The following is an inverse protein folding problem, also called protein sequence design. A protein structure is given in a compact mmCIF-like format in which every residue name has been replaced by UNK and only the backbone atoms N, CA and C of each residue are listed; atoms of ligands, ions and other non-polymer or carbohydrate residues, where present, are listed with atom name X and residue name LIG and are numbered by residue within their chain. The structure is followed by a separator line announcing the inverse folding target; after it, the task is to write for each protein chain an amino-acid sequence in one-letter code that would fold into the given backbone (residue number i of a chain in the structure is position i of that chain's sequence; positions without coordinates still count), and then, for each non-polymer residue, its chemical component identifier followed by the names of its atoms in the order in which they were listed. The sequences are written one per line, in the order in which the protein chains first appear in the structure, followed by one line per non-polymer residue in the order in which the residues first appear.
data_IF_258578066251
#
_entry.id   IF_258578066251
#
_cell.length_a   1.000
_cell.length_b   1.000
_cell.length_c   1.000
_cell.angle_alpha   90.00
_cell.angle_beta   90.00
_cell.angle_gamma   90.00
#
_symmetry.space_group_name_H-M   'P 1'
#
loop_
_entity.id
_entity.type
_entity.pdbx_description
1 polymer ?
#
# COMPACT_ATOMS: atom_id res chain seq x y z
N UNK A 1 1.79 40.55 -8.65
CA UNK A 1 0.75 40.44 -9.00
C UNK A 1 -0.12 39.06 -8.87
N UNK A 2 -0.57 39.44 -7.34
CA UNK A 2 -1.07 38.33 -6.85
C UNK A 2 -2.18 37.62 -7.37
N UNK A 3 -2.12 36.16 -7.35
CA UNK A 3 -3.06 35.33 -7.69
C UNK A 3 -4.36 35.08 -6.30
N UNK A 4 -5.23 34.87 -6.37
CA UNK A 4 -6.32 34.77 -5.43
C UNK A 4 -6.23 33.13 -4.73
N UNK A 5 -6.78 33.02 -3.44
CA UNK A 5 -6.94 31.96 -2.82
C UNK A 5 -8.46 31.64 -2.99
N UNK A 6 -8.80 30.48 -3.28
CA UNK A 6 -9.77 29.09 -4.08
C UNK A 6 -10.16 28.32 -2.08
N UNK A 7 -11.46 28.92 -1.45
CA UNK A 7 -12.38 28.63 -0.39
C UNK A 7 -12.18 27.18 -0.61
N UNK A 8 -12.44 26.25 0.48
CA UNK A 8 -12.49 24.97 0.74
C UNK A 8 -14.30 24.85 1.40
N UNK A 9 -14.85 24.56 0.18
CA UNK A 9 -16.09 24.09 0.21
C UNK A 9 -16.46 22.68 0.33
N UNK A 10 -16.80 22.48 1.65
CA UNK A 10 -17.27 20.53 1.99
C UNK A 10 -18.14 20.22 1.37
N UNK A 11 -17.64 18.87 0.87
CA UNK A 11 -19.09 17.80 0.40
C UNK A 11 -18.71 16.28 0.70
N UNK A 12 -19.53 15.89 1.61
CA UNK A 12 -19.36 14.35 1.96
C UNK A 12 -19.09 13.05 1.32
N UNK A 13 -17.75 12.55 1.13
CA UNK A 13 -17.88 11.07 0.82
C UNK A 13 -18.74 10.02 1.48
N UNK A 14 -19.65 9.53 0.86
CA UNK A 14 -19.95 7.97 1.19
C UNK A 14 -18.96 6.89 1.03
N UNK A 15 -19.07 6.09 1.97
CA UNK A 15 -18.41 5.32 2.05
C UNK A 15 -18.98 3.54 2.59
N UNK A 16 -19.04 2.66 1.29
CA UNK A 16 -19.65 1.45 1.59
C UNK A 16 -18.38 0.20 1.47
N UNK A 17 -17.81 -0.94 2.48
CA UNK A 17 -17.19 -1.70 1.95
C UNK A 17 -18.45 -3.04 1.98
N UNK A 18 -17.39 -3.89 1.16
CA UNK A 18 -17.92 -5.10 0.72
C UNK A 18 -17.40 -6.39 0.34
N UNK A 19 -16.92 -7.41 0.84
CA UNK A 19 -16.05 -8.88 0.36
C UNK A 19 -17.28 -9.42 -0.55
N UNK A 20 -16.30 -10.12 -1.59
CA UNK A 20 -16.92 -11.05 -2.80
C UNK A 20 -15.98 -12.13 -3.06
N UNK A 21 -16.30 -13.09 -2.70
CA UNK A 21 -15.35 -14.51 -3.40
C UNK A 21 -15.79 -14.70 -5.24
N UNK A 22 -14.77 -15.12 -5.92
CA UNK A 22 -14.93 -15.65 -7.14
C UNK A 22 -15.12 -16.49 -7.48
N UNK A 23 -16.19 -17.39 -7.00
CA UNK A 23 -17.16 -17.98 -6.93
C UNK A 23 -19.05 -17.29 -7.87
N UNK A 24 -18.93 -16.25 -7.39
CA UNK A 24 -19.98 -15.50 -8.03
C UNK A 24 -19.99 -15.30 -9.33
N UNK A 25 -18.25 -14.47 -9.74
CA UNK A 25 -18.44 -13.92 -11.02
C UNK A 25 -18.24 -15.20 -12.37
N UNK A 26 -18.06 -16.41 -12.53
CA UNK A 26 -17.91 -17.24 -13.07
C UNK A 26 -19.63 -17.71 -13.81
N UNK A 27 -20.46 -17.68 -12.31
CA UNK A 27 -21.47 -18.12 -12.77
C UNK A 27 -22.73 -17.08 -13.22
N UNK A 28 -22.35 -15.58 -13.27
CA UNK A 28 -22.56 -14.28 -13.68
C UNK A 28 -22.34 -14.18 -15.50
N UNK A 29 -20.98 -14.97 -15.48
CA UNK A 29 -20.68 -14.60 -17.03
C UNK A 29 -21.57 -15.56 -18.19
N UNK A 30 -21.69 -17.24 -17.31
CA UNK A 30 -22.38 -17.74 -17.74
C UNK A 30 -24.18 -17.86 -17.97
N UNK A 31 -24.48 -16.46 -17.47
CA UNK A 31 -25.89 -16.31 -17.16
C UNK A 31 -26.12 -14.95 -18.54
N UNK A 32 -25.43 -14.49 -18.68
CA UNK A 32 -25.73 -13.57 -19.51
C UNK A 32 -25.46 -14.11 -20.67
N UNK A 33 -24.80 -14.69 -21.35
CA UNK A 33 -25.04 -15.48 -22.55
C UNK A 33 -26.40 -16.01 -23.15
N UNK A 34 -26.82 -16.55 -22.38
CA UNK A 34 -27.88 -17.36 -22.77
C UNK A 34 -29.65 -16.46 -22.97
N UNK A 35 -29.50 -15.58 -21.87
CA UNK A 35 -31.06 -14.48 -22.30
C UNK A 35 -31.95 -15.29 -21.73
N UNK A 36 -32.06 -16.00 -20.91
CA UNK A 36 -32.92 -16.18 -20.18
C UNK A 36 -32.90 -16.91 -18.42
N UNK A 37 -33.66 -16.45 -17.62
CA UNK A 37 -33.39 -16.62 -16.26
C UNK A 37 -33.99 -18.30 -16.23
N UNK A 38 -34.31 -19.11 -15.06
CA UNK A 38 -34.12 -20.33 -14.63
C UNK A 38 -35.69 -20.31 -14.40
N UNK A 39 -37.13 -18.89 -15.06
CA UNK A 39 -37.90 -19.66 -14.55
C UNK A 39 -38.27 -18.40 -16.07
N UNK A 40 -37.61 -18.35 -16.93
CA UNK A 40 -38.53 -18.22 -18.26
C UNK A 40 -38.57 -16.61 -18.65
N UNK A 41 -38.27 -15.61 -18.30
CA UNK A 41 -38.28 -14.24 -17.87
C UNK A 41 -37.22 -13.77 -18.60
N UNK A 42 -37.82 -12.83 -19.98
CA UNK A 42 -36.67 -11.94 -20.91
C UNK A 42 -36.14 -11.00 -19.84
N UNK A 43 -34.62 -11.13 -19.79
CA UNK A 43 -33.80 -10.30 -19.21
C UNK A 43 -34.46 -8.63 -19.71
N UNK A 44 -34.57 -7.76 -18.39
CA UNK A 44 -34.60 -6.28 -18.83
C UNK A 44 -33.99 -5.72 -18.97
N UNK A 45 -34.17 -4.68 -20.36
CA UNK A 45 -33.31 -3.56 -20.81
C UNK A 45 -32.23 -3.00 -20.02
N UNK A 46 -32.35 -3.13 -18.55
CA UNK A 46 -31.57 -2.75 -17.72
C UNK A 46 -30.09 -3.34 -17.49
N UNK A 47 -30.37 -4.79 -17.77
CA UNK A 47 -28.78 -5.30 -17.87
C UNK A 47 -28.41 -5.63 -19.40
N UNK A 48 -28.68 -5.35 -20.57
CA UNK A 48 -28.09 -5.43 -21.46
C UNK A 48 -27.70 -3.82 -21.85
N UNK A 49 -28.22 -2.89 -21.08
CA UNK A 49 -27.94 -1.72 -20.99
C UNK A 49 -26.55 -2.13 -19.87
N UNK A 50 -26.49 -2.25 -19.11
CA UNK A 50 -25.19 -2.23 -18.45
C UNK A 50 -23.96 -3.00 -19.13
N UNK A 51 -24.33 -4.45 -20.08
CA UNK A 51 -23.82 -5.20 -20.19
C UNK A 51 -22.67 -4.17 -21.92
N UNK A 52 -23.93 -3.49 -22.37
CA UNK A 52 -23.33 -1.80 -23.49
C UNK A 52 -22.51 -1.48 -22.95
N UNK A 53 -22.81 -0.43 -21.82
CA UNK A 53 -21.53 0.26 -21.07
C UNK A 53 -20.81 -0.53 -20.40
N UNK A 54 -20.53 -1.58 -19.86
CA UNK A 54 -19.73 -2.28 -20.02
C UNK A 54 -18.91 -2.57 -21.31
N UNK A 55 -19.14 -2.77 -22.14
CA UNK A 55 -18.41 -3.26 -23.10
C UNK A 55 -18.10 -1.86 -23.70
N UNK A 56 -18.34 -0.55 -24.11
CA UNK A 56 -17.73 0.57 -23.97
C UNK A 56 -16.91 1.07 -23.00
N UNK A 57 -16.76 0.92 -21.97
CA UNK A 57 -16.00 1.63 -20.76
C UNK A 57 -14.86 0.77 -21.02
N UNK A 58 -14.53 -0.43 -21.36
CA UNK A 58 -13.43 -1.73 -21.63
C UNK A 58 -12.94 -1.07 -23.04
N UNK A 59 -13.30 -0.29 -24.06
CA UNK A 59 -12.81 0.26 -25.38
C UNK A 59 -12.13 1.58 -25.09
N UNK A 60 -12.41 2.31 -23.93
CA UNK A 60 -12.31 4.20 -23.24
C UNK A 60 -10.65 3.78 -22.63
N UNK A 61 -10.98 2.83 -21.37
CA UNK A 61 -9.50 2.52 -20.45
C UNK A 61 -9.81 1.22 -19.83
N UNK A 62 -8.97 -0.02 -20.30
CA UNK A 62 -8.98 -0.87 -19.05
C UNK A 62 -8.50 -0.68 -17.76
N UNK A 63 -8.07 0.20 -17.24
CA UNK A 63 -7.61 1.00 -15.96
C UNK A 63 -8.83 1.48 -14.91
N UNK A 64 -10.01 1.99 -15.57
CA UNK A 64 -11.16 2.19 -15.15
C UNK A 64 -12.17 0.97 -14.10
N UNK A 65 -11.43 -0.02 -14.40
CA UNK A 65 -12.16 -1.04 -13.30
C UNK A 65 -12.54 -0.86 -12.43
N UNK A 66 -11.70 -0.35 -10.65
CA UNK A 66 -12.11 -0.52 -9.67
C UNK A 66 -12.93 0.29 -9.54
N UNK A 67 -13.27 1.98 -9.97
CA UNK A 67 -14.08 2.62 -10.00
C UNK A 67 -15.38 2.37 -10.33
N UNK A 68 -15.67 1.37 -11.73
CA UNK A 68 -16.81 0.98 -12.61
C UNK A 68 -17.25 -0.24 -11.02
N UNK A 69 -16.83 -1.11 -10.72
CA UNK A 69 -16.90 -1.91 -9.80
C UNK A 69 -17.85 -1.68 -8.88
N UNK A 70 -17.13 -0.81 -8.14
CA UNK A 70 -17.70 0.01 -6.85
C UNK A 70 -19.55 0.83 -6.87
N UNK A 71 -19.09 1.63 -8.30
CA UNK A 71 -20.25 2.34 -8.58
C UNK A 71 -21.67 1.71 -9.15
N UNK A 72 -21.61 0.55 -10.38
CA UNK A 72 -22.38 -0.28 -10.46
C UNK A 72 -22.89 -1.69 -9.45
N UNK A 73 -22.11 -1.29 -8.54
CA UNK A 73 -23.27 -2.02 -7.46
C UNK A 73 -23.95 -1.45 -6.38
N UNK A 74 -23.74 0.13 -6.48
CA UNK A 74 -24.84 0.66 -5.82
C UNK A 74 -26.39 1.65 -6.93
N UNK A 75 -25.94 0.86 -8.28
CA UNK A 75 -27.07 1.00 -9.10
C UNK A 75 -27.01 2.22 -9.57
N UNK A 76 -25.70 3.01 -9.84
CA UNK A 76 -25.76 4.60 -10.50
C UNK A 76 -25.03 4.10 -11.54
N UNK A 77 -25.19 5.41 -12.62
CA UNK A 77 -24.98 5.40 -13.63
C UNK A 77 -23.67 6.35 -13.82
N UNK A 78 -22.37 5.16 -13.72
CA UNK A 78 -21.06 5.24 -13.83
C UNK A 78 -20.39 6.60 -15.21
N UNK A 79 -21.34 6.54 -16.07
CA UNK A 79 -21.72 7.82 -17.20
C UNK A 79 -21.96 8.94 -16.72
N UNK A 80 -22.31 9.22 -15.53
CA UNK A 80 -23.01 10.20 -15.02
C UNK A 80 -21.95 11.53 -15.42
N UNK A 81 -22.53 12.69 -15.46
CA UNK A 81 -21.43 13.62 -15.85
C UNK A 81 -20.48 14.21 -14.87
N UNK A 82 -21.18 13.94 -13.98
CA UNK A 82 -21.40 14.36 -12.39
C UNK A 82 -19.86 13.89 -12.09
N UNK A 83 -19.69 12.77 -12.16
CA UNK A 83 -18.58 11.83 -11.73
C UNK A 83 -17.03 12.26 -12.61
N UNK A 84 -16.17 12.77 -12.04
CA UNK A 84 -14.77 13.43 -12.41
C UNK A 84 -14.33 12.59 -12.18
N UNK A 85 -12.79 11.86 -12.62
CA UNK A 85 -11.43 11.75 -11.49
C UNK A 85 -10.59 12.82 -11.61
N UNK A 86 -10.17 12.90 -10.15
CA UNK A 86 -9.55 13.74 -9.98
C UNK A 86 -8.18 13.61 -8.90
N UNK A 87 -7.60 13.01 -9.42
CA UNK A 87 -6.19 12.30 -8.78
C UNK A 87 -5.32 12.91 -7.83
N UNK A 88 -5.51 12.87 -6.46
CA UNK A 88 -4.87 13.67 -5.96
C UNK A 88 -3.40 13.33 -5.47
N UNK A 89 -2.24 14.22 -5.37
CA UNK A 89 -1.05 14.36 -5.29
C UNK A 89 -0.57 14.02 -3.93
N UNK A 90 0.72 14.20 -3.29
CA UNK A 90 1.42 13.67 -2.57
C UNK A 90 1.94 15.11 -2.33
N UNK A 91 1.82 15.89 -1.26
CA UNK A 91 2.91 17.21 -0.21
C UNK A 91 3.96 16.75 -0.74
N UNK A 92 4.03 17.85 -1.84
CA UNK A 92 5.54 17.99 -2.54
C UNK A 92 6.22 18.77 -1.74
N UNK A 93 5.77 19.72 -1.01
CA UNK A 93 6.85 20.28 0.19
C UNK A 93 7.13 19.17 0.93
N UNK A 94 6.57 17.88 1.50
CA UNK A 94 6.80 17.40 2.37
C UNK A 94 7.67 16.04 1.19
N UNK A 95 6.78 15.02 0.92
CA UNK A 95 7.33 13.99 0.66
C UNK A 95 8.51 14.07 -1.09
N UNK A 96 9.33 14.03 -0.64
CA UNK A 96 10.54 14.55 -1.79
C UNK A 96 11.25 13.59 -2.22
N UNK A 97 11.54 13.60 -3.46
CA UNK A 97 12.61 12.54 -3.84
C UNK A 97 13.65 12.59 -3.16
N UNK A 98 14.99 11.25 -2.90
CA UNK A 98 15.98 10.81 -2.25
C UNK A 98 17.09 11.83 -3.06
N UNK A 99 16.98 12.40 -4.40
CA UNK A 99 17.80 13.08 -5.29
C UNK A 99 17.81 14.75 -4.81
N UNK A 100 16.88 15.33 -4.17
CA UNK A 100 16.84 16.83 -4.11
C UNK A 100 17.76 16.37 -2.07
N UNK A 101 18.71 16.82 -2.19
CA UNK A 101 19.39 16.44 -0.94
C UNK A 101 19.64 17.95 -0.11
N UNK A 102 19.24 18.83 -1.09
CA UNK A 102 19.16 20.32 -0.32
C UNK A 102 18.01 20.63 0.66
N UNK A 103 17.08 19.57 0.13
CA UNK A 103 15.81 20.17 1.19
C UNK A 103 15.71 18.59 2.05
N UNK A 104 16.55 17.85 2.09
CA UNK A 104 16.63 17.10 3.48
C UNK A 104 16.48 17.56 4.72
N UNK A 105 15.69 17.22 5.50
CA UNK A 105 15.71 18.02 7.16
C UNK A 105 16.83 17.31 7.73
N UNK A 106 17.80 17.71 7.44
CA UNK A 106 19.06 16.60 8.26
C UNK A 106 19.18 17.61 9.60
N UNK A 107 18.52 18.27 10.41
CA UNK A 107 18.02 18.47 11.44
C UNK A 107 17.59 16.88 12.20
N UNK A 108 16.78 16.27 11.59
CA UNK A 108 16.19 14.99 12.30
C UNK A 108 17.44 13.77 11.80
N UNK A 109 18.38 13.82 11.43
CA UNK A 109 19.45 12.65 11.22
C UNK A 109 19.76 12.13 12.25
N UNK A 110 20.17 12.90 13.72
CA UNK A 110 20.47 12.24 15.04
C UNK A 110 19.12 10.97 15.00
N UNK A 111 18.13 12.06 15.33
CA UNK A 111 16.70 11.06 16.10
C UNK A 111 16.33 10.02 15.45
N UNK A 112 16.38 10.07 13.73
CA UNK A 112 15.93 9.00 13.07
C UNK A 112 17.50 7.82 13.49
N UNK A 113 18.36 8.00 12.90
CA UNK A 113 19.51 6.92 13.44
C UNK A 113 19.27 6.14 14.58
N UNK A 114 18.67 7.13 16.07
CA UNK A 114 18.21 6.48 17.17
C UNK A 114 17.25 5.60 16.75
N UNK A 115 15.57 6.02 16.57
CA UNK A 115 14.72 5.41 16.18
C UNK A 115 14.61 4.09 15.52
N UNK A 116 15.93 4.02 14.39
CA UNK A 116 16.18 2.72 13.65
C UNK A 116 16.72 1.90 14.57
N UNK A 117 18.17 1.86 14.40
CA UNK A 117 19.16 1.57 15.00
C UNK A 117 19.67 1.50 16.23
N UNK A 118 19.21 2.42 17.23
CA UNK A 118 19.60 1.39 19.05
C UNK A 118 19.10 0.59 19.50
N UNK A 119 19.79 -0.39 19.81
CA UNK A 119 19.24 -1.11 20.86
C UNK A 119 18.43 -1.43 21.86
N UNK A 120 18.38 0.00 22.68
CA UNK A 120 17.51 0.37 23.67
C UNK A 120 15.76 0.56 23.07
N UNK A 121 15.27 -0.30 23.86
CA UNK A 121 13.78 -0.51 23.61
C UNK A 121 12.76 0.75 24.55
N UNK A 122 11.81 1.19 24.11
CA UNK A 122 11.21 2.67 24.59
C UNK A 122 9.87 2.75 23.84
N UNK A 123 9.28 4.13 24.64
CA UNK A 123 7.89 3.95 23.93
C UNK A 123 7.61 4.38 22.62
N UNK A 124 8.95 4.85 22.14
CA UNK A 124 8.59 5.22 20.81
C UNK A 124 9.04 3.92 19.52
N UNK A 125 9.98 2.94 20.42
CA UNK A 125 10.35 1.42 19.97
C UNK A 125 10.60 0.54 19.98
N UNK A 126 10.44 -0.66 19.57
CA UNK A 126 11.07 -1.71 19.92
C UNK A 126 11.29 -2.81 19.17
N UNK A 127 12.41 -3.88 19.67
CA UNK A 127 13.20 -4.60 18.85
C UNK A 127 14.50 -4.03 18.42
N UNK A 128 15.12 -4.83 17.49
CA UNK A 128 16.23 -3.47 17.30
C UNK A 128 17.17 -4.90 15.49
N UNK A 129 18.03 -4.67 14.88
CA UNK A 129 18.87 -4.92 14.08
C UNK A 129 20.41 -5.68 14.38
N UNK A 130 20.69 -6.85 14.66
CA UNK A 130 21.86 -7.07 14.52
C UNK A 130 22.70 -6.60 13.48
N UNK A 131 22.34 -7.05 12.03
CA UNK A 131 23.11 -6.74 11.26
C UNK A 131 22.05 -5.27 10.48
N UNK A 132 23.01 -4.29 10.84
CA UNK A 132 22.34 -2.97 9.79
C UNK A 132 22.42 -2.62 8.91
N UNK A 133 23.86 -3.47 7.94
CA UNK A 133 23.55 -3.40 6.68
C UNK A 133 22.67 -3.92 6.30
N UNK A 134 21.91 -4.67 6.37
CA UNK A 134 20.73 -5.68 5.12
C UNK A 134 19.84 -4.35 4.96
N UNK A 135 19.52 -4.35 3.48
CA UNK A 135 18.39 -4.10 3.24
C UNK A 135 16.60 -3.60 4.47
N UNK A 136 16.30 -2.42 4.00
CA UNK A 136 15.01 -2.32 4.76
C UNK A 136 13.97 -2.39 4.31
N UNK A 137 13.08 -3.49 4.72
CA UNK A 137 11.49 -3.30 4.07
C UNK A 137 11.01 -2.59 5.23
N UNK A 138 10.46 -1.99 4.68
CA UNK A 138 9.64 -0.59 5.38
C UNK A 138 8.15 -0.42 5.09
N UNK A 139 7.23 -0.60 5.79
CA UNK A 139 5.92 -0.17 6.13
C UNK A 139 5.42 0.87 7.36
N UNK A 140 4.48 1.30 6.93
CA UNK A 140 3.40 2.20 7.91
C UNK A 140 2.28 2.67 7.36
N UNK A 141 1.47 2.14 8.50
CA UNK A 141 0.43 2.48 8.51
C UNK A 141 -0.54 2.69 9.69
N UNK A 142 -2.13 2.66 10.19
CA UNK A 142 -2.62 2.54 11.51
C UNK A 142 -2.70 0.99 11.78
N UNK A 143 -2.85 0.09 12.96
CA UNK A 143 -2.51 -1.11 13.12
C UNK A 143 -4.33 -1.60 12.97
N UNK A 144 -4.88 -1.92 11.74
CA UNK A 144 -6.48 -2.76 11.85
C UNK A 144 -5.96 -3.87 10.91
N UNK A 145 -7.35 -4.89 10.93
CA UNK A 145 -7.13 -5.62 10.25
C UNK A 145 -7.26 -5.53 8.75
N UNK A 146 -7.59 -4.20 7.91
CA UNK A 146 -7.54 -4.37 7.09
C UNK A 146 -6.13 -3.68 6.46
N UNK A 147 -5.48 -2.81 7.32
CA UNK A 147 -3.73 -2.39 6.47
C UNK A 147 -2.53 -3.76 7.03
N UNK A 148 -3.58 -4.85 7.69
CA UNK A 148 -2.42 -6.24 7.30
C UNK A 148 -1.35 -6.09 7.71
N UNK A 149 -0.68 -5.25 8.96
CA UNK A 149 0.74 -5.50 9.29
C UNK A 149 1.00 -6.58 9.64
N UNK A 150 0.17 -7.08 10.78
CA UNK A 150 0.45 -8.38 11.13
C UNK A 150 0.12 -9.56 9.91
N UNK A 151 -0.04 -9.54 9.35
CA UNK A 151 0.08 -10.34 7.96
C UNK A 151 1.48 -10.11 7.00
N UNK A 152 2.08 -8.88 6.79
CA UNK A 152 3.57 -8.77 6.47
C UNK A 152 4.26 -9.48 7.47
N UNK A 153 4.14 -9.04 9.26
CA UNK A 153 5.27 -9.93 9.67
C UNK A 153 4.99 -11.42 9.85
N UNK A 154 3.87 -11.81 9.66
CA UNK A 154 4.12 -13.71 9.20
C UNK A 154 4.53 -13.76 7.93
N UNK A 155 4.12 -13.28 6.70
CA UNK A 155 4.80 -13.86 5.68
C UNK A 155 6.51 -13.28 6.01
N UNK A 156 6.80 -12.71 6.45
CA UNK A 156 8.24 -12.27 6.67
C UNK A 156 8.80 -13.31 7.40
N UNK A 157 8.45 -13.88 9.08
CA UNK A 157 8.33 -14.60 9.48
C UNK A 157 8.62 -16.05 9.16
N UNK A 158 7.64 -16.03 8.09
CA UNK A 158 7.59 -17.47 7.48
C UNK A 158 8.49 -18.04 6.24
N UNK A 159 8.62 -16.81 5.58
CA UNK A 159 10.24 -16.87 4.96
C UNK A 159 11.37 -16.53 4.92
N UNK A 160 12.36 -17.57 5.03
CA UNK A 160 13.27 -17.77 5.75
C UNK A 160 14.42 -17.14 4.69
N UNK A 161 14.60 -17.12 3.24
CA UNK A 161 14.81 -16.49 2.32
C UNK A 161 14.84 -14.89 2.73
N UNK A 162 13.81 -14.55 2.94
CA UNK A 162 13.64 -12.94 2.86
C UNK A 162 14.08 -12.68 4.33
N UNK A 163 14.42 -13.20 5.65
CA UNK A 163 14.91 -12.74 6.11
C UNK A 163 16.50 -13.03 6.38
N UNK A 164 17.01 -13.61 5.62
CA UNK A 164 18.41 -13.78 5.23
C UNK A 164 19.03 -12.44 4.55
N UNK A 165 17.71 -11.93 3.55
CA UNK A 165 18.17 -10.52 2.82
C UNK A 165 18.41 -9.38 3.43
N UNK A 166 16.93 -9.35 4.06
CA UNK A 166 16.53 -8.11 4.71
C UNK A 166 16.24 -7.72 6.30
N UNK A 167 16.02 -6.95 6.41
CA UNK A 167 15.36 -6.38 7.52
C UNK A 167 14.29 -6.18 7.70
N UNK A 168 13.21 -6.01 9.20
CA UNK A 168 11.98 -5.44 8.87
C UNK A 168 11.50 -3.99 9.90
N UNK A 169 10.86 -2.71 9.16
CA UNK A 169 10.43 -1.91 9.76
C UNK A 169 9.49 -1.81 9.67
N UNK A 170 8.12 -1.41 10.52
CA UNK A 170 7.04 -1.26 10.88
C UNK A 170 6.82 -0.33 11.68
N UNK A 171 6.01 0.76 10.89
CA UNK A 171 5.52 1.50 11.81
C UNK A 171 3.96 1.84 11.89
N UNK A 172 3.50 1.28 13.21
CA UNK A 172 1.98 1.23 13.68
C UNK A 172 1.77 0.77 14.92
N UNK A 173 0.91 1.64 15.23
CA UNK A 173 -0.07 1.64 16.27
C UNK A 173 0.60 1.74 17.48
N UNK A 174 0.38 1.26 18.60
CA UNK A 174 0.82 0.71 20.25
C UNK A 174 1.70 0.02 20.11
N UNK A 175 2.66 -0.32 21.60
CA UNK A 175 3.00 -1.53 21.68
C UNK A 175 2.52 -2.19 22.83
N UNK A 176 1.66 -1.22 23.48
CA UNK A 176 0.53 -2.27 24.52
C UNK A 176 -0.41 -2.13 24.35
N UNK A 177 -1.45 -3.48 24.22
CA UNK A 177 -2.89 -3.33 24.09
C UNK A 177 -3.64 -2.35 24.93
N UNK A 178 -2.97 -1.90 26.50
CA UNK A 178 -4.17 -1.22 27.32
C UNK A 178 -4.09 0.19 26.98
N UNK A 179 -2.67 0.72 25.96
CA UNK A 179 -2.97 1.75 25.68
C UNK A 179 -3.82 2.21 24.45
N UNK A 180 -4.41 1.51 23.76
CA UNK A 180 -5.21 1.40 23.05
C UNK A 180 -7.08 1.40 23.37
N UNK A 181 -7.64 2.17 23.08
CA UNK A 181 -9.15 2.10 23.01
C UNK A 181 -9.78 1.29 22.22
N UNK A 182 -9.35 1.11 21.00
CA UNK A 182 -10.12 0.79 19.81
C UNK A 182 -9.85 -0.91 19.86
N UNK A 183 -10.92 -1.91 19.71
CA UNK A 183 -10.70 -3.12 19.50
C UNK A 183 -9.93 -3.94 18.75
N UNK A 184 -10.10 -3.51 17.29
CA UNK A 184 -9.67 -4.17 16.43
C UNK A 184 -7.35 -3.77 16.71
N UNK A 185 -7.28 -2.56 16.92
CA UNK A 185 -6.47 -2.66 17.02
C UNK A 185 -5.67 -3.11 18.76
N UNK A 186 -5.90 -3.33 19.60
CA UNK A 186 -5.93 -4.14 20.68
C UNK A 186 -5.83 -5.63 20.05
N UNK A 187 -6.35 -6.15 19.35
CA UNK A 187 -5.92 -7.44 18.54
C UNK A 187 -4.86 -7.95 17.82
N UNK A 188 -5.01 -6.74 17.08
CA UNK A 188 -3.72 -6.61 15.93
C UNK A 188 -2.23 -6.65 16.63
N UNK A 189 -2.03 -5.72 17.59
CA UNK A 189 -1.42 -5.52 18.62
C UNK A 189 -0.92 -7.04 19.49
N UNK A 190 -1.74 -7.71 20.08
CA UNK A 190 -1.48 -8.99 20.35
C UNK A 190 -0.89 -10.37 19.44
N UNK A 191 -1.32 -9.77 17.91
CA UNK A 191 -0.78 -10.55 16.83
C UNK A 191 0.38 -10.02 16.15
N UNK A 192 0.86 -8.81 16.71
CA UNK A 192 1.97 -8.31 16.55
C UNK A 192 3.19 -9.28 17.74
N UNK A 193 3.07 -9.35 18.58
CA UNK A 193 3.92 -9.94 19.76
C UNK A 193 3.69 -11.11 19.73
N UNK A 194 2.60 -12.27 18.88
CA UNK A 194 3.12 -13.72 18.75
C UNK A 194 3.65 -14.11 17.54
N UNK A 195 3.15 -12.85 16.85
CA UNK A 195 4.64 -13.70 15.44
C UNK A 195 5.72 -13.26 15.86
N UNK A 196 6.01 -11.95 16.18
CA UNK A 196 7.48 -11.36 16.44
C UNK A 196 8.17 -12.45 17.46
N UNK A 197 7.37 -13.31 18.02
CA UNK A 197 8.04 -14.62 19.47
C UNK A 197 7.89 -16.11 18.26
N UNK A 198 6.89 -15.79 17.82
CA UNK A 198 6.40 -17.32 17.44
C UNK A 198 7.92 -17.70 16.02
N UNK A 199 8.07 -16.47 15.15
CA UNK A 199 8.69 -16.15 14.44
C UNK A 199 10.50 -16.07 14.60
N UNK A 200 10.67 -15.76 15.86
CA UNK A 200 11.72 -15.21 16.45
C UNK A 200 12.52 -14.07 15.77
N UNK A 201 11.66 -12.91 15.65
CA UNK A 201 12.33 -12.48 14.73
C UNK A 201 12.86 -10.91 15.65
N UNK A 202 13.11 -11.54 17.08
CA UNK A 202 14.25 -10.46 17.54
C UNK A 202 15.82 -10.46 16.73
N UNK A 203 16.59 -9.19 16.40
CA UNK A 203 17.39 -9.14 15.92
C UNK A 203 17.40 -8.54 14.19
N UNK A 204 15.94 -8.87 13.74
CA UNK A 204 15.46 -8.49 12.59
C UNK A 204 14.13 -7.39 12.20
N UNK A 205 13.60 -7.45 13.44
CA UNK A 205 12.56 -6.51 13.57
C UNK A 205 12.74 -5.32 14.25
N UNK A 206 12.49 -4.00 14.19
CA UNK A 206 11.97 -3.14 14.39
C UNK A 206 10.61 -2.64 14.42
N UNK A 207 10.01 -2.62 15.50
CA UNK A 207 8.23 -2.12 15.63
C UNK A 207 8.37 -0.54 16.21
N UNK A 208 8.29 0.71 15.19
CA UNK A 208 7.66 1.72 16.16
C UNK A 208 6.23 2.00 15.88
N UNK A 209 6.01 3.09 17.11
CA UNK A 209 4.84 3.72 17.78
C UNK A 209 4.80 4.72 16.41
N UNK A 210 3.12 4.71 16.44
CA UNK A 210 2.51 5.65 14.98
C UNK A 210 3.46 6.65 15.45
N UNK A 211 3.45 7.85 14.46
CA UNK A 211 4.45 8.64 14.06
C UNK A 211 3.33 9.98 13.52
N UNK A 212 3.49 10.98 14.69
CA UNK A 212 2.99 12.27 13.73
C UNK A 212 3.15 13.43 13.00
N UNK A 213 4.80 13.61 13.52
CA UNK A 213 5.19 14.87 12.71
C UNK A 213 5.69 14.31 11.23
N UNK A 214 5.16 14.78 10.38
CA UNK A 214 4.81 14.59 8.58
C UNK A 214 6.10 15.00 8.38
N UNK A 215 7.33 16.29 8.92
CA UNK A 215 8.48 16.34 8.65
C UNK A 215 9.10 15.35 8.96
N UNK A 216 9.35 14.88 10.04
CA UNK A 216 10.04 13.56 10.59
C UNK A 216 9.63 12.60 9.70
N UNK A 217 8.66 11.86 9.44
CA UNK A 217 8.23 11.03 8.59
C UNK A 217 8.31 10.93 7.47
N UNK A 218 8.61 12.64 6.77
CA UNK A 218 9.25 12.04 5.31
C UNK A 218 10.57 12.23 5.41
N UNK A 219 11.34 12.81 5.96
CA UNK A 219 13.09 12.19 6.23
C UNK A 219 13.34 10.84 6.41
N UNK A 220 12.30 10.76 7.32
CA UNK A 220 12.39 8.91 7.71
C UNK A 220 12.20 8.03 6.46
N UNK A 221 11.39 8.31 5.27
CA UNK A 221 10.84 7.66 4.50
C UNK A 221 12.08 8.07 3.35
N UNK A 222 12.72 9.31 3.38
CA UNK A 222 14.17 9.81 2.47
C UNK A 222 15.71 8.67 2.70
N UNK A 223 15.86 8.63 4.32
CA UNK A 223 16.66 8.17 5.01
C UNK A 223 16.71 6.20 4.82
N UNK A 224 15.13 5.80 4.39
CA UNK A 224 15.39 3.82 4.41
C UNK A 224 15.60 3.99 2.75
N UNK A 225 14.55 4.94 1.82
CA UNK A 225 14.73 4.77 0.50
C UNK A 225 16.40 5.25 0.05
N UNK A 226 17.07 6.38 0.60
CA UNK A 226 18.77 6.26 0.20
C UNK A 226 19.13 5.01 0.76
N UNK A 227 18.87 4.51 1.71
CA UNK A 227 19.82 2.84 2.16
C UNK A 227 19.53 1.68 1.40
N UNK A 228 18.41 1.71 -0.12
CA UNK A 228 18.44 1.13 -0.89
C UNK A 228 17.04 0.42 -0.25
N UNK A 229 16.48 0.71 0.65
CA UNK A 229 14.78 -0.28 1.13
C UNK A 229 14.34 -0.32 -0.02
N UNK A 230 12.95 -1.27 0.53
CA UNK A 230 11.73 -0.90 -0.35
C UNK A 230 10.43 -0.81 0.79
N UNK A 231 9.35 0.00 0.47
CA UNK A 231 8.16 -0.08 0.74
C UNK A 231 7.09 -0.87 0.36
N UNK A 232 6.47 -1.25 1.94
CA UNK A 232 5.65 -2.49 1.21
C UNK A 232 4.13 -2.02 2.12
N UNK A 233 3.38 -2.19 1.23
CA UNK A 233 2.03 -2.16 2.21
C UNK A 233 0.86 -3.09 1.45
N UNK A 234 0.92 -3.62 2.85
CA UNK A 234 0.13 -5.31 2.95
C UNK A 234 -1.32 -4.84 2.73
N UNK A 235 -1.84 -4.17 2.59
CA UNK A 235 -3.39 -3.71 3.27
C UNK A 235 -4.17 -4.92 1.92
N UNK A 236 -5.24 -6.01 3.25
CA UNK A 236 -6.42 -6.36 2.58
C UNK A 236 -6.89 -5.92 0.79
N UNK A 237 -7.19 -4.46 1.28
CA UNK A 237 -7.69 -3.93 0.39
C UNK A 237 -8.01 -2.12 0.38
N UNK A 238 -7.45 -1.53 -0.21
CA UNK A 238 -6.69 0.31 -0.11
C UNK A 238 -7.78 0.76 -1.49
N UNK A 239 -8.66 1.89 -1.20
CA UNK A 239 -9.23 2.70 -2.06
C UNK A 239 -8.08 3.73 -2.70
N UNK A 240 -7.57 3.99 -2.15
CA UNK A 240 -6.49 4.96 -3.29
C UNK A 240 -5.06 4.32 -2.41
N UNK A 241 -4.52 4.88 -1.30
CA UNK A 241 -3.12 4.45 -1.39
C UNK A 241 -2.24 5.68 -1.19
N UNK A 242 -2.49 6.97 -0.40
CA UNK A 242 -1.99 7.89 -0.25
C UNK A 242 -0.31 7.51 0.34
N UNK A 243 0.21 6.63 0.77
CA UNK A 243 1.23 6.31 1.66
C UNK A 243 2.00 5.13 -0.20
N UNK A 244 1.41 5.24 -0.52
CA UNK A 244 1.94 4.39 -1.81
C UNK A 244 2.78 5.45 -2.84
N UNK A 245 1.91 6.75 -2.80
CA UNK A 245 2.75 7.72 -3.61
C UNK A 245 3.70 8.17 -2.65
N UNK A 246 3.62 8.14 -1.50
CA UNK A 246 4.07 9.14 -0.70
C UNK A 246 5.73 8.50 -1.17
N UNK A 247 5.78 6.94 -0.69
CA UNK A 247 6.34 6.35 -0.69
C UNK A 247 7.68 6.40 -2.57
N UNK A 248 6.55 6.10 -3.65
CA UNK A 248 7.05 6.51 -4.42
C UNK A 248 7.82 7.66 -5.20
N UNK A 249 6.94 9.13 -4.45
CA UNK A 249 7.52 10.12 -4.32
C UNK A 249 9.07 10.36 -3.82
N UNK A 250 9.36 9.50 -2.89
CA UNK A 250 10.71 9.51 -2.12
C UNK A 250 11.38 8.73 -3.04
N UNK A 251 10.81 7.64 -3.25
CA UNK A 251 12.16 7.18 -4.76
C UNK A 251 11.91 5.61 -4.22
N UNK A 252 11.08 5.07 -3.29
CA UNK A 252 10.77 3.85 -3.45
C UNK A 252 10.63 2.83 -3.92
N UNK A 253 11.41 1.65 -4.54
CA UNK A 253 10.45 0.47 -4.75
C UNK A 253 9.62 -0.02 -3.72
N UNK A 254 8.67 0.11 -4.34
CA UNK A 254 7.22 -0.32 -3.70
C UNK A 254 6.21 -1.25 -3.99
N UNK A 255 5.81 -2.26 -3.37
CA UNK A 255 5.38 -3.00 -3.33
C UNK A 255 3.83 -3.22 -2.52
N UNK A 256 2.72 -3.26 -2.98
CA UNK A 256 1.49 -3.07 -2.79
C UNK A 256 0.30 -4.13 -3.52
N UNK A 257 -0.88 -4.00 -2.68
CA UNK A 257 -1.87 -4.83 -2.98
C UNK A 257 -2.75 -4.29 -3.97
N UNK A 258 -3.27 -5.64 -5.10
CA UNK A 258 -3.55 -5.36 -6.17
C UNK A 258 -4.90 -5.67 -6.01
N UNK A 259 -5.51 -5.08 -4.94
CA UNK A 259 -6.78 -5.05 -4.04
C UNK A 259 -7.50 -3.40 -3.99
N UNK A 260 -8.26 -2.71 -5.20
CA UNK A 260 -7.91 -1.10 -5.13
C UNK A 260 -7.23 -0.26 -5.61
N UNK A 261 -7.20 1.20 -5.68
CA UNK A 261 -6.45 2.34 -5.88
C UNK A 261 -5.07 1.94 -5.98
N UNK A 262 -4.15 1.28 -5.40
CA UNK A 262 -2.68 1.29 -5.87
C UNK A 262 -2.64 0.09 -7.02
N UNK A 263 -4.11 -0.72 -6.94
CA UNK A 263 -3.48 -1.88 -8.48
C UNK A 263 -3.38 -0.53 -9.79
N UNK A 264 -4.28 0.00 -9.97
CA UNK A 264 -3.97 1.53 -10.84
C UNK A 264 -3.28 2.44 -10.74
N UNK A 265 -2.13 2.50 -9.59
CA UNK A 265 -1.55 3.49 -9.39
C UNK A 265 -0.07 2.57 -10.01
N UNK A 266 0.33 1.54 -9.87
CA UNK A 266 1.04 0.75 -9.89
C UNK A 266 1.52 0.07 -11.64
N UNK A 267 2.17 0.44 -12.20
CA UNK A 267 2.93 -1.00 -13.18
C UNK A 267 3.38 -1.89 -13.13
N UNK A 268 3.03 -3.09 -12.75
CA UNK A 268 3.33 -4.35 -11.97
C UNK A 268 5.65 -4.64 -12.85
N UNK A 269 6.14 -4.22 -12.09
CA UNK A 269 7.33 -4.78 -12.98
C UNK A 269 8.31 -3.50 -13.45
N UNK A 270 7.72 -2.52 -13.25
CA UNK A 270 7.61 -1.17 -13.63
C UNK A 270 7.93 -0.05 -13.06
N UNK A 271 7.04 0.58 -12.16
CA UNK A 271 7.35 1.53 -11.20
C UNK A 271 6.92 1.01 -9.85
N UNK A 272 6.69 -0.48 -9.66
CA UNK A 272 6.72 -1.11 -8.50
C UNK A 272 6.20 -2.52 -8.68
N UNK A 273 6.04 -3.15 -8.06
CA UNK A 273 5.11 -4.44 -7.81
C UNK A 273 3.36 -4.54 -7.16
N UNK A 274 3.02 -5.38 -7.80
CA UNK A 274 1.51 -5.39 -7.56
C UNK A 274 1.21 -6.92 -6.61
N UNK A 275 0.99 -7.06 -5.76
CA UNK A 275 0.71 -8.44 -4.85
C UNK A 275 -0.62 -8.79 -4.62
N UNK A 276 -1.18 -10.81 -4.29
CA UNK A 276 -2.16 -10.18 -4.07
C UNK A 276 -2.28 -10.53 -2.14
N UNK A 277 -2.87 -9.67 -1.78
CA UNK A 277 -2.91 -9.88 0.13
C UNK A 277 -3.47 -11.11 0.72
N UNK A 278 -4.15 -12.13 -0.39
CA UNK A 278 -4.47 -13.66 0.07
C UNK A 278 -3.63 -14.87 0.05
N UNK A 279 -2.39 -14.27 -0.51
CA UNK A 279 -0.95 -15.43 -1.00
C UNK A 279 -0.01 -14.47 -0.38
N UNK A 280 0.61 -14.58 0.93
CA UNK A 280 1.70 -14.45 1.56
C UNK A 280 3.32 -15.22 1.63
N UNK A 281 3.10 -16.52 0.88
CA UNK A 281 3.76 -16.60 0.60
C UNK A 281 4.74 -16.12 -1.20
N UNK A 282 3.10 -15.86 -1.97
CA UNK A 282 3.57 -15.04 -3.33
C UNK A 282 4.38 -13.96 -3.07
N UNK A 283 3.64 -13.17 -2.20
CA UNK A 283 4.12 -12.18 -1.57
C UNK A 283 5.66 -11.95 -0.98
N UNK A 284 5.76 -12.58 -0.24
CA UNK A 284 7.08 -12.81 0.30
C UNK A 284 8.39 -13.15 -0.69
N UNK A 285 7.82 -13.92 -1.51
CA UNK A 285 8.62 -14.89 -2.54
C UNK A 285 8.99 -13.47 -2.93
N UNK A 286 8.12 -12.65 -3.61
CA UNK A 286 8.53 -11.20 -4.99
C UNK A 286 9.36 -10.52 -4.20
N UNK A 287 9.14 -10.31 -2.65
CA UNK A 287 10.01 -9.07 -2.54
C UNK A 287 11.77 -9.90 -2.23
N UNK A 288 11.39 -11.14 -1.80
CA UNK A 288 13.00 -11.98 -1.84
C UNK A 288 13.35 -11.87 -3.15
N UNK A 289 12.76 -12.21 -4.07
CA UNK A 289 13.13 -12.10 -5.71
C UNK A 289 13.95 -10.88 -6.22
N UNK A 290 13.22 -9.91 -5.15
CA UNK A 290 14.05 -8.18 -5.69
C UNK A 290 15.04 -8.22 -5.33
N UNK A 291 15.13 -8.52 -3.64
CA UNK A 291 16.49 -8.36 -2.82
C UNK A 291 17.29 -9.10 -3.21
N UNK A 292 17.06 -10.51 -3.70
CA UNK A 292 18.47 -11.19 -4.19
C UNK A 292 18.90 -10.83 -5.42
N UNK A 293 18.14 -10.60 -6.51
CA UNK A 293 18.23 -9.54 -7.58
C UNK A 293 19.19 -8.34 -7.19
N UNK A 294 18.85 -7.98 -6.59
CA UNK A 294 19.50 -6.27 -5.94
C UNK A 294 21.13 -6.87 -5.54
N UNK A 295 21.20 -7.75 -4.94
CA UNK A 295 22.46 -8.21 -4.47
C UNK A 295 23.38 -8.67 -5.83
N UNK A 296 23.00 -9.10 -6.54
CA UNK A 296 23.64 -9.40 -8.05
C UNK A 296 23.92 -8.27 -8.76
N UNK A 297 22.77 -7.27 -9.15
CA UNK A 297 22.58 -6.23 -9.97
C UNK A 297 22.14 -4.93 -8.97
N UNK A 298 23.04 -3.97 -8.58
CA UNK A 298 22.64 -3.02 -7.66
C UNK A 298 21.62 -1.80 -8.29
N UNK A 299 21.92 -2.07 -9.78
CA UNK A 299 21.54 -1.18 -10.70
C UNK A 299 19.74 -1.40 -10.84
N UNK A 300 19.17 -3.21 -10.28
CA UNK A 300 18.04 -3.02 -10.49
C UNK A 300 17.21 -2.61 -9.74
N UNK A 301 16.95 -1.71 -8.53
CA UNK A 301 16.75 -0.82 -7.46
C UNK A 301 16.46 0.54 -8.13
N UNK A 302 17.77 1.01 -8.54
CA UNK A 302 17.54 2.39 -9.53
C UNK A 302 16.70 2.61 -10.72
N UNK A 303 16.51 1.35 -11.12
CA UNK A 303 15.71 1.26 -12.48
C UNK A 303 14.02 1.06 -12.39
N UNK A 304 13.86 0.47 -10.96
CA UNK A 304 12.26 0.87 -10.51
C UNK A 304 12.25 1.66 -9.32
N UNK A 305 12.89 2.18 -8.89
CA UNK A 305 12.47 3.85 -8.11
C UNK A 305 12.89 4.71 -9.08
N UNK A 306 13.08 4.62 -10.31
CA UNK A 306 12.95 5.84 -11.56
C UNK A 306 11.96 5.69 -12.24
N UNK A 307 11.31 4.08 -12.08
CA UNK A 307 10.00 4.25 -13.20
C UNK A 307 8.88 4.21 -11.58
N UNK A 308 8.89 4.59 -10.19
CA UNK A 308 8.27 4.74 -9.56
C UNK A 308 7.63 6.48 -9.53
N UNK A 309 9.23 7.29 -9.60
CA UNK A 309 9.21 8.33 -9.92
C UNK A 309 8.22 9.43 -10.60
N UNK A 310 8.72 8.41 -12.13
CA UNK A 310 8.62 8.92 -13.24
C UNK A 310 7.02 8.36 -13.53
N UNK A 311 6.27 7.48 -12.71
CA UNK A 311 4.71 6.96 -12.92
C UNK A 311 3.99 8.38 -11.83
N UNK A 312 4.73 8.91 -10.88
CA UNK A 312 3.97 10.15 -9.96
C UNK A 312 3.87 11.40 -11.10
N UNK A 313 4.83 11.46 -11.48
CA UNK A 313 4.75 12.85 -12.49
C UNK A 313 4.18 12.59 -13.85
N UNK A 314 3.81 11.80 -14.05
CA UNK A 314 2.79 11.19 -15.22
C UNK A 314 1.15 11.03 -14.26
N UNK A 315 0.76 11.31 -13.67
CA UNK A 315 -0.43 10.87 -12.94
C UNK A 315 -1.00 11.99 -12.10
#
# INVERSE_FOLDING_TARGET
MSMPDLAVTGRRLLYLHTNISTKKTHKLRRKIGEGKNRNGDVYTDRLKSAAHQFNQALSIDPLLWVAYEELCKFGSNVFYPKFNIASPGADQTVCLPITQIEKRFTRFQPAIKELLFSKVENEEHIGYFEDKNKPIIFSMAPLDTVKNITGLIEWFGQNKRLKSLVNLIVVAGFFDPTKSKDREEIVEIKKMHLFIEKYQLKGQIRWIAAQTDKSRNSELYRFIAGSKGAFVQPTLHEVFGLMVIEAMNCGFPTFVTNQGGPAEIIVDGVSGFQIDPNHGDEFSNKIADFFQKFKEDLGCWNIISKGGLKRIYEW
#
